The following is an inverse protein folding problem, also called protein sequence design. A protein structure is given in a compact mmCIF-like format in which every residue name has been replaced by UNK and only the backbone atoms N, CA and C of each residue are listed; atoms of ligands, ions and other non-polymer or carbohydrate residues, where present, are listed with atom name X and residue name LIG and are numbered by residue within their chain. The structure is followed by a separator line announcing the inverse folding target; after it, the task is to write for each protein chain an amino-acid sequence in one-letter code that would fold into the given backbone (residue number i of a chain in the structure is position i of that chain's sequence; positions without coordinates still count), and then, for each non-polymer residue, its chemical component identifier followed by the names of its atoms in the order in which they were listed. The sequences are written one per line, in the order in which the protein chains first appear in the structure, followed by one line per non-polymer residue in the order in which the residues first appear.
data_IF_465268241293
#
_entry.id   IF_465268241293
#
_cell.length_a   1.000
_cell.length_b   1.000
_cell.length_c   1.000
_cell.angle_alpha   90.00
_cell.angle_beta   90.00
_cell.angle_gamma   90.00
#
_symmetry.space_group_name_H-M   'P 1'
#
loop_
_entity.id
_entity.type
_entity.pdbx_description
1 polymer ?
#
# COMPACT_ATOMS: atom_id res chain seq x y z
N UNK A 1 10.24 -52.56 37.88
CA UNK A 1 10.55 -50.96 37.77
C UNK A 1 10.39 -50.97 36.14
N UNK A 2 10.35 -49.63 35.48
CA UNK A 2 9.62 -49.89 34.04
C UNK A 2 10.83 -49.95 32.79
N UNK A 3 10.82 -50.43 31.91
CA UNK A 3 10.41 -49.42 30.35
C UNK A 3 9.37 -50.23 29.72
N UNK A 4 8.33 -49.28 29.30
CA UNK A 4 7.80 -49.54 27.87
C UNK A 4 8.11 -48.71 27.08
N UNK A 5 8.74 -49.35 25.75
CA UNK A 5 8.84 -49.46 24.62
C UNK A 5 7.76 -48.68 23.78
N UNK A 6 7.73 -47.45 23.48
CA UNK A 6 6.35 -46.92 22.46
C UNK A 6 7.60 -46.81 21.30
N UNK A 7 7.43 -47.98 20.58
CA UNK A 7 7.65 -48.40 19.32
C UNK A 7 6.39 -47.73 18.63
N UNK A 8 7.50 -46.41 18.18
CA UNK A 8 5.82 -45.59 16.88
C UNK A 8 6.34 -46.17 15.83
N UNK A 9 5.64 -46.87 14.88
CA UNK A 9 6.00 -47.75 13.87
C UNK A 9 5.83 -46.46 12.64
N UNK A 10 6.95 -46.08 12.28
CA UNK A 10 7.27 -45.31 10.82
C UNK A 10 6.91 -46.11 9.96
N UNK A 11 5.11 -45.13 9.42
CA UNK A 11 4.66 -45.56 8.03
C UNK A 11 5.28 -44.77 7.32
N UNK A 12 5.74 -45.92 6.24
CA UNK A 12 6.57 -44.73 4.92
C UNK A 12 5.65 -43.92 3.96
N UNK A 13 5.75 -42.84 4.50
CA UNK A 13 4.87 -41.83 3.63
C UNK A 13 4.53 -42.53 2.15
N UNK A 14 3.43 -42.43 1.40
CA UNK A 14 3.26 -43.21 0.04
C UNK A 14 3.80 -42.30 -0.68
N UNK A 15 4.46 -42.59 -2.04
CA UNK A 15 5.47 -41.70 -2.70
C UNK A 15 4.62 -41.15 -3.61
N UNK A 16 4.89 -39.94 -3.07
CA UNK A 16 4.18 -38.61 -3.37
C UNK A 16 4.57 -38.92 -5.27
N UNK A 17 3.38 -39.22 -6.38
CA UNK A 17 3.50 -38.79 -7.67
C UNK A 17 4.65 -37.92 -8.01
N UNK A 18 5.25 -38.25 -9.12
CA UNK A 18 6.04 -37.38 -9.57
C UNK A 18 6.01 -36.07 -10.44
N UNK A 19 4.37 -36.31 -10.88
CA UNK A 19 4.06 -35.23 -11.64
C UNK A 19 3.33 -34.15 -10.75
N UNK A 20 3.54 -33.88 -9.15
CA UNK A 20 3.02 -32.98 -8.11
C UNK A 20 4.25 -32.81 -7.82
N UNK A 21 5.87 -33.17 -8.04
CA UNK A 21 6.89 -32.46 -7.60
C UNK A 21 7.56 -31.80 -8.99
N UNK A 22 6.76 -31.25 -10.05
CA UNK A 22 7.13 -30.72 -10.93
C UNK A 22 6.96 -29.38 -11.01
N UNK A 23 8.57 -28.77 -10.94
CA UNK A 23 8.64 -26.91 -10.55
C UNK A 23 8.57 -26.42 -9.32
N UNK A 24 9.54 -27.20 -8.35
CA UNK A 24 10.63 -26.38 -7.59
C UNK A 24 11.58 -26.24 -7.96
N UNK A 25 11.24 -24.44 -8.44
CA UNK A 25 11.76 -23.73 -8.68
C UNK A 25 13.35 -23.92 -7.52
N UNK A 26 14.56 -23.76 -7.69
CA UNK A 26 15.78 -23.40 -6.70
C UNK A 26 15.33 -22.31 -5.84
N UNK A 27 15.59 -22.15 -4.43
CA UNK A 27 14.81 -21.39 -3.56
C UNK A 27 15.52 -19.74 -3.80
N UNK A 28 16.97 -20.14 -4.23
CA UNK A 28 17.45 -18.58 -4.49
C UNK A 28 16.12 -17.84 -5.46
N UNK A 29 16.56 -18.97 -6.72
CA UNK A 29 15.07 -18.17 -7.56
C UNK A 29 14.18 -17.51 -7.06
N UNK A 30 13.29 -18.88 -6.32
CA UNK A 30 12.17 -17.72 -5.58
C UNK A 30 12.16 -16.97 -4.98
N UNK A 31 13.08 -17.00 -3.98
CA UNK A 31 13.65 -15.34 -3.23
C UNK A 31 13.56 -14.66 -3.83
N UNK A 32 14.64 -14.63 -5.33
CA UNK A 32 15.06 -13.67 -6.26
C UNK A 32 13.09 -13.19 -6.76
N UNK A 33 12.26 -14.14 -7.17
CA UNK A 33 11.12 -13.72 -7.82
C UNK A 33 10.38 -12.84 -6.45
N UNK A 34 10.62 -13.25 -5.66
CA UNK A 34 9.73 -12.66 -4.36
C UNK A 34 9.99 -11.20 -4.28
N UNK A 35 11.06 -11.12 -4.13
CA UNK A 35 11.94 -10.02 -4.02
C UNK A 35 11.58 -8.56 -4.86
N UNK A 36 11.87 -9.34 -6.62
CA UNK A 36 11.19 -8.44 -7.59
C UNK A 36 9.95 -7.89 -7.62
N UNK A 37 8.96 -8.87 -7.22
CA UNK A 37 7.44 -8.54 -6.70
C UNK A 37 7.23 -7.85 -5.59
N UNK A 38 7.70 -7.84 -4.61
CA UNK A 38 7.97 -6.64 -3.42
C UNK A 38 8.39 -5.43 -3.79
N UNK A 39 9.89 -5.02 -4.54
CA UNK A 39 10.03 -4.17 -5.05
C UNK A 39 9.38 -3.29 -6.01
N UNK A 40 8.27 -4.20 -7.08
CA UNK A 40 7.79 -3.53 -7.96
C UNK A 40 6.43 -2.68 -7.39
N UNK A 41 5.83 -3.76 -6.36
CA UNK A 41 4.81 -2.93 -4.95
C UNK A 41 5.02 -1.97 -4.54
N UNK A 42 6.33 -2.16 -3.70
CA UNK A 42 6.87 -0.91 -3.30
C UNK A 42 7.18 0.73 -4.35
N UNK A 43 7.48 0.08 -5.35
CA UNK A 43 7.83 1.41 -6.70
C UNK A 43 6.18 1.92 -6.61
N UNK A 44 5.06 0.79 -7.21
CA UNK A 44 4.27 1.39 -7.58
C UNK A 44 3.13 2.08 -6.77
N UNK A 45 3.43 1.73 -5.39
CA UNK A 45 2.75 2.19 -4.06
C UNK A 45 3.49 3.61 -3.84
N UNK A 46 4.79 3.88 -4.23
CA UNK A 46 5.66 4.76 -3.70
C UNK A 46 4.80 6.40 -5.48
N UNK A 47 4.85 5.44 -6.56
CA UNK A 47 3.67 6.55 -7.69
C UNK A 47 2.80 6.69 -7.21
N UNK A 48 2.06 6.29 -6.54
CA UNK A 48 0.38 6.69 -6.29
C UNK A 48 0.50 7.37 -5.25
N UNK A 49 1.80 6.89 -3.94
CA UNK A 49 1.33 8.14 -2.89
C UNK A 49 1.71 9.88 -3.85
N UNK A 50 2.64 9.54 -4.59
CA UNK A 50 3.19 10.82 -4.88
C UNK A 50 1.96 11.62 -6.13
N UNK A 51 1.04 10.50 -6.83
CA UNK A 51 0.18 11.00 -7.95
C UNK A 51 -0.73 11.45 -7.09
N UNK A 52 -1.27 10.85 -5.45
CA UNK A 52 -2.48 11.56 -4.66
C UNK A 52 -1.68 12.51 -3.99
N UNK A 53 -0.38 12.97 -3.64
CA UNK A 53 0.13 14.00 -2.88
C UNK A 53 0.07 15.17 -4.38
N UNK A 54 0.20 15.33 -5.22
CA UNK A 54 -0.04 16.42 -6.64
C UNK A 54 -0.91 16.24 -6.85
N UNK A 55 -2.16 15.68 -6.54
CA UNK A 55 -3.98 15.77 -6.81
C UNK A 55 -4.05 15.34 -8.41
N UNK A 56 -3.24 14.69 -8.93
CA UNK A 56 -2.86 13.81 -10.21
C UNK A 56 -4.14 12.80 -10.21
N UNK A 57 -4.10 11.95 -8.57
CA UNK A 57 -5.29 10.83 -8.13
C UNK A 57 -6.10 11.38 -6.74
N UNK A 58 -7.40 11.30 -6.67
CA UNK A 58 -7.57 11.07 -5.53
C UNK A 58 -7.94 10.08 -4.69
N UNK A 59 -7.79 10.34 -3.77
CA UNK A 59 -7.99 9.27 -2.44
C UNK A 59 -9.15 8.59 -2.72
N UNK A 60 -10.53 8.86 -2.79
CA UNK A 60 -11.39 8.95 -2.96
C UNK A 60 -11.83 7.77 -4.30
N UNK A 61 -10.81 8.44 -5.74
CA UNK A 61 -10.84 7.01 -6.55
C UNK A 61 -9.92 5.41 -6.54
N UNK A 62 -8.86 6.13 -5.54
CA UNK A 62 -8.17 5.08 -5.36
C UNK A 62 -8.67 3.68 -4.50
N UNK A 63 -9.63 4.78 -3.35
CA UNK A 63 -10.40 3.42 -2.65
C UNK A 63 -11.36 3.10 -2.92
N UNK A 64 -11.81 3.63 -4.05
CA UNK A 64 -12.75 3.37 -5.00
C UNK A 64 -12.53 1.83 -5.97
N UNK A 65 -11.46 2.31 -6.58
CA UNK A 65 -10.75 1.50 -7.48
C UNK A 65 -10.20 0.30 -7.17
N UNK A 66 -9.34 0.30 -6.33
CA UNK A 66 -8.48 -0.66 -5.02
C UNK A 66 -7.37 -1.22 -5.82
N UNK A 67 -6.36 -0.43 -6.22
CA UNK A 67 -5.27 -0.87 -6.96
C UNK A 67 -4.41 -1.73 -6.41
N UNK A 68 -4.19 -3.06 -6.82
CA UNK A 68 -3.55 -4.05 -6.21
C UNK A 68 -2.05 -3.17 -5.28
N UNK A 69 -1.75 -2.50 -5.61
CA UNK A 69 -0.51 -2.20 -4.75
C UNK A 69 -1.04 -1.02 -3.55
N UNK A 70 -2.21 -0.07 -3.52
CA UNK A 70 -3.16 -0.29 -2.51
C UNK A 70 -3.63 -0.90 -1.76
N UNK A 71 -4.49 -1.86 -2.66
CA UNK A 71 -4.83 -3.28 -1.77
C UNK A 71 -4.15 -3.63 -0.37
N UNK A 72 -3.12 -3.75 -0.45
CA UNK A 72 -1.57 -3.95 0.66
C UNK A 72 -1.25 -2.70 2.02
N UNK A 73 -1.73 -1.25 1.71
CA UNK A 73 -1.53 -0.57 2.29
C UNK A 73 -2.45 -0.08 3.59
N UNK A 74 -2.21 0.56 4.35
CA UNK A 74 -3.16 0.53 5.56
C UNK A 74 -3.80 2.13 5.05
N UNK A 75 -5.22 2.05 5.38
CA UNK A 75 -5.60 3.48 4.98
C UNK A 75 -5.22 4.56 5.22
N UNK A 76 -4.89 4.81 6.74
CA UNK A 76 -4.47 6.00 7.02
C UNK A 76 -3.14 6.24 6.67
N UNK A 77 -2.31 5.97 5.88
CA UNK A 77 -1.18 5.91 5.55
C UNK A 77 -1.72 6.59 3.80
N UNK A 78 -2.85 6.00 3.26
CA UNK A 78 -3.10 6.25 1.74
C UNK A 78 -3.84 8.10 2.06
N UNK A 79 -4.80 8.16 2.91
CA UNK A 79 -5.26 9.19 3.52
C UNK A 79 -4.16 10.61 3.96
N UNK A 80 -3.43 10.01 4.20
CA UNK A 80 -2.49 11.11 4.55
C UNK A 80 -1.50 11.29 3.78
N UNK A 81 -1.56 10.61 2.60
CA UNK A 81 -0.35 10.99 1.89
C UNK A 81 -1.18 12.10 0.76
N UNK A 82 -2.60 12.60 1.23
CA UNK A 82 -3.16 13.66 0.21
C UNK A 82 -2.63 14.92 0.40
N UNK A 83 -2.68 15.98 -0.54
CA UNK A 83 -1.79 17.39 -0.25
C UNK A 83 -2.90 18.44 0.85
N UNK A 84 -1.45 18.74 2.15
CA UNK A 84 -2.64 19.24 3.20
C UNK A 84 -3.40 18.15 4.11
N UNK A 85 -3.46 17.00 4.18
CA UNK A 85 -3.84 16.29 4.84
C UNK A 85 -2.52 16.00 5.68
N UNK A 86 -2.68 15.31 7.32
CA UNK A 86 -1.95 14.77 8.15
C UNK A 86 -2.59 14.00 8.74
N UNK A 87 -1.84 13.33 9.58
CA UNK A 87 -2.45 12.32 11.09
C UNK A 87 -3.79 12.47 12.01
N UNK A 88 -4.14 13.82 12.35
CA UNK A 88 -4.96 14.46 13.18
C UNK A 88 -5.96 14.59 11.29
N UNK A 89 -6.41 14.90 10.20
CA UNK A 89 -7.48 14.64 9.19
C UNK A 89 -7.85 13.76 9.15
N UNK A 90 -6.65 12.72 9.18
CA UNK A 90 -7.41 11.36 8.68
C UNK A 90 -7.82 10.39 9.87
N UNK A 91 -7.50 10.74 11.20
CA UNK A 91 -7.96 10.31 12.28
C UNK A 91 -9.62 10.68 12.55
N UNK A 92 -9.31 12.01 12.91
CA UNK A 92 -10.97 12.58 12.29
C UNK A 92 -11.85 12.06 11.77
N UNK A 93 -11.29 11.76 10.19
CA UNK A 93 -12.48 11.17 9.15
C UNK A 93 -12.60 9.45 9.47
N UNK A 94 -11.78 8.73 9.93
CA UNK A 94 -11.96 7.24 10.22
C UNK A 94 -12.58 7.40 11.55
N UNK A 95 -12.38 8.63 12.46
CA UNK A 95 -13.82 8.21 13.46
C UNK A 95 -15.13 8.31 13.34
N UNK A 96 -15.42 8.79 11.91
CA UNK A 96 -16.51 8.57 11.44
C UNK A 96 -16.99 7.70 10.55
N UNK A 97 -16.01 6.78 10.30
CA UNK A 97 -16.25 5.27 9.90
C UNK A 97 -15.54 4.26 11.01
N UNK A 98 -16.43 3.71 11.58
CA UNK A 98 -15.24 2.69 12.49
C UNK A 98 -14.38 1.73 12.35
N UNK A 99 -13.24 2.51 11.43
CA UNK A 99 -12.16 1.76 10.86
C UNK A 99 -10.86 1.93 11.44
N UNK A 100 -10.13 1.08 11.72
CA UNK A 100 -8.57 1.55 12.29
C UNK A 100 -7.72 1.63 11.28
N UNK A 101 -7.34 2.58 11.16
CA UNK A 101 -6.36 3.59 10.18
C UNK A 101 -4.89 2.33 9.76
N UNK A 102 -4.64 1.33 10.33
CA UNK A 102 -3.50 0.18 10.14
C UNK A 102 -4.56 -0.77 9.01
N UNK A 103 -5.55 -0.60 9.27
CA UNK A 103 -6.26 -1.52 8.42
C UNK A 103 -6.05 -1.12 6.90
N UNK A 104 -5.74 -2.49 5.73
CA UNK A 104 -5.65 -1.98 4.57
C UNK A 104 -6.75 -2.15 3.61
N UNK A 105 -6.75 -1.47 2.85
CA UNK A 105 -7.23 -0.56 1.96
C UNK A 105 -8.08 -1.44 1.02
N UNK A 106 -7.81 -2.59 0.52
CA UNK A 106 -8.51 -4.26 0.32
C UNK A 106 -9.33 -5.02 1.12
N UNK A 107 -9.45 -4.87 2.48
CA UNK A 107 -9.69 -5.32 3.40
C UNK A 107 -11.08 -4.59 4.45
N UNK A 108 -10.99 -3.13 3.16
CA UNK A 108 -12.65 -2.52 3.98
C UNK A 108 -13.65 -3.16 3.16
N UNK A 109 -15.14 -3.24 4.20
CA UNK A 109 -15.94 -3.71 3.51
C UNK A 109 -16.41 -2.97 2.41
N UNK A 110 -17.31 -3.09 1.39
CA UNK A 110 -18.04 -2.48 0.62
C UNK A 110 -18.69 -1.53 1.14
N UNK A 111 -19.33 -1.59 2.31
CA UNK A 111 -20.22 -0.79 3.08
C UNK A 111 -19.24 0.59 3.62
N UNK A 112 -18.28 0.27 4.11
CA UNK A 112 -16.92 0.89 4.73
C UNK A 112 -16.31 1.46 2.82
N UNK A 113 -16.16 1.07 2.49
CA UNK A 113 -15.47 1.74 0.95
C UNK A 113 -16.27 2.87 0.22
N UNK A 114 -17.68 2.45 0.50
CA UNK A 114 -19.12 3.93 -0.18
C UNK A 114 -18.38 4.72 0.69
N UNK A 115 -19.10 4.72 2.28
CA UNK A 115 -19.13 5.61 3.12
C UNK A 115 -17.56 6.67 3.24
N UNK A 116 -16.65 5.77 2.75
CA UNK A 116 -15.20 6.66 3.04
C UNK A 116 -15.44 7.48 1.51
N UNK A 117 -15.67 6.88 0.52
CA UNK A 117 -15.78 7.56 -1.09
C UNK A 117 -16.72 8.90 -0.57
N UNK A 118 -17.98 8.89 -0.13
CA UNK A 118 -18.65 9.65 -0.23
C UNK A 118 -18.20 10.98 1.22
N UNK A 119 -17.72 10.22 2.22
CA UNK A 119 -16.45 11.52 3.16
C UNK A 119 -15.68 12.38 2.57
N UNK A 120 -14.90 11.51 1.34
CA UNK A 120 -13.89 12.28 0.61
C UNK A 120 -14.48 12.98 -0.60
N UNK A 121 -15.78 12.81 -1.02
CA UNK A 121 -16.19 13.66 -1.67
C UNK A 121 -17.13 14.61 -1.98
N UNK A 122 -17.62 14.38 -0.23
CA UNK A 122 -18.30 15.71 0.13
C UNK A 122 -17.33 16.92 1.12
N UNK A 123 -15.65 16.00 1.69
CA UNK A 123 -14.75 17.00 1.98
C UNK A 123 -13.80 17.13 0.87
N UNK A 124 -13.67 16.76 -0.35
CA UNK A 124 -13.08 17.73 -1.51
C UNK A 124 -13.49 18.60 -2.05
N UNK A 125 -13.99 19.61 -1.99
CA UNK A 125 -14.33 20.89 -2.44
C UNK A 125 -13.38 20.93 -4.24
N UNK A 126 -14.18 20.55 -5.29
CA UNK A 126 -13.41 20.77 -6.23
C UNK A 126 -12.35 22.05 -6.55
N UNK A 127 -11.73 21.48 -7.41
CA UNK A 127 -10.46 22.95 -7.84
C UNK A 127 -11.15 23.98 -8.47
N UNK A 128 -11.79 24.67 -7.04
CA UNK A 128 -11.93 26.06 -7.58
C UNK A 128 -10.73 26.71 -7.26
N UNK A 129 -9.56 27.52 -7.95
CA UNK A 129 -8.84 27.78 -8.34
C UNK A 129 -8.29 28.82 -6.90
N UNK A 130 -7.01 28.05 -6.64
CA UNK A 130 -6.00 29.41 -5.60
C UNK A 130 -5.32 29.27 -6.94
N UNK A 131 -5.39 30.25 -7.72
CA UNK A 131 -3.80 31.08 -8.30
C UNK A 131 -2.74 31.76 -7.22
N UNK A 132 -2.67 31.82 -6.44
CA UNK A 132 -1.25 31.80 -5.89
C UNK A 132 -0.31 30.79 -5.22
N UNK A 133 0.55 29.94 -5.66
CA UNK A 133 1.30 29.40 -5.15
C UNK A 133 2.73 29.01 -6.37
N UNK A 134 2.69 29.77 -7.29
CA UNK A 134 3.51 29.76 -8.26
C UNK A 134 4.71 30.75 -7.95
N UNK A 135 4.79 31.54 -6.99
CA UNK A 135 5.97 32.47 -6.87
C UNK A 135 6.70 31.73 -5.71
N UNK A 136 7.33 30.65 -6.01
CA UNK A 136 8.44 30.55 -5.19
C UNK A 136 9.77 29.51 -5.54
N UNK A 137 9.89 29.41 -6.78
CA UNK A 137 10.62 28.24 -7.95
C UNK A 137 11.28 29.21 -8.69
N UNK A 138 11.99 30.02 -8.88
CA UNK A 138 13.01 30.49 -9.91
C UNK A 138 13.61 31.35 -9.06
N UNK A 139 14.02 31.70 -7.71
CA UNK A 139 15.37 32.64 -7.13
C UNK A 139 16.46 31.48 -6.54
N UNK A 140 16.34 30.18 -6.39
CA UNK A 140 17.12 29.34 -6.14
C UNK A 140 17.81 28.63 -7.44
N UNK A 141 18.87 29.19 -8.32
CA UNK A 141 19.87 29.22 -9.10
C UNK A 141 20.86 29.78 -9.28
N UNK A 142 21.25 30.76 -8.45
CA UNK A 142 22.53 31.72 -8.98
C UNK A 142 23.19 31.23 -7.33
N UNK A 143 24.24 30.20 -7.68
CA UNK A 143 25.41 29.68 -6.63
C UNK A 143 25.92 28.98 -7.49
N UNK A 144 27.65 29.85 -7.79
CA UNK A 144 28.73 29.41 -8.19
C UNK A 144 28.95 29.01 -10.08
N UNK A 145 29.78 30.62 -10.76
CA UNK A 145 30.79 31.07 -9.99
C UNK A 145 32.24 29.72 -9.64
N UNK A 146 32.92 29.73 -10.88
CA UNK A 146 34.47 29.59 -10.50
C UNK A 146 34.55 28.23 -11.38
N UNK A 147 35.94 29.24 -12.28
CA UNK A 147 37.02 28.45 -12.78
C UNK A 147 36.87 29.75 -14.65
N UNK A 148 37.80 30.74 -14.27
CA UNK A 148 39.11 31.01 -14.98
C UNK A 148 40.65 30.58 -14.81
#
# INVERSE_FOLDING_TARGET
MQQVTFDMPNRPAPPVPPALAAEVRPREQQRRDALERANAVRLARATLKRAVQEGRRRAADVVAACPPEAASMPVGELLAAQHRWGEARTLRLLRRIPVPETKAVGALTPRQRRALVELLGGATTPLRGDGRASEARRADACAGSAAA
#
